data_IF_014334497919
#
_entry.id   IF_014334497919
#
_cell.length_a   1.000
_cell.length_b   1.000
_cell.length_c   1.000
_cell.angle_alpha   90.00
_cell.angle_beta   90.00
_cell.angle_gamma   90.00
#
_symmetry.space_group_name_H-M   'P 1'
#
loop_
_entity.id
_entity.type
_entity.pdbx_description
1 polymer ?
#
# COMPACT_ATOMS: atom_id res chain seq x y z
N UNK A 1 -5.84 35.66 47.66
CA UNK A 1 -6.39 35.91 46.10
C UNK A 1 -4.34 36.28 45.64
N UNK A 2 -4.51 35.86 44.85
CA UNK A 2 -4.86 35.37 43.32
C UNK A 2 -4.54 35.53 42.05
N UNK A 3 -3.45 35.77 41.85
CA UNK A 3 -2.57 35.89 40.28
C UNK A 3 -2.87 34.56 39.32
N UNK A 4 -3.88 34.65 38.38
CA UNK A 4 -4.05 33.74 36.99
C UNK A 4 -2.80 33.87 36.33
N UNK A 5 -1.64 33.22 36.00
CA UNK A 5 -1.43 33.51 34.88
C UNK A 5 -2.34 33.27 33.17
N UNK A 6 -2.22 34.46 32.72
CA UNK A 6 -2.85 34.82 31.18
C UNK A 6 -2.88 33.36 30.55
N UNK A 7 -3.98 32.79 29.65
CA UNK A 7 -4.14 32.12 28.78
C UNK A 7 -3.20 31.81 27.69
N UNK A 8 -2.24 31.06 27.16
CA UNK A 8 -2.15 30.98 25.82
C UNK A 8 -2.81 29.94 25.12
N UNK A 9 -3.24 30.66 24.07
CA UNK A 9 -3.68 30.12 22.62
C UNK A 9 -3.43 28.95 22.44
N UNK A 10 -3.33 27.79 21.88
CA UNK A 10 -2.39 26.90 20.49
C UNK A 10 -2.86 27.60 19.41
N UNK A 11 -1.25 28.07 19.06
CA UNK A 11 -1.16 28.31 17.65
C UNK A 11 -2.14 27.39 16.37
N UNK A 12 -2.71 27.75 15.88
CA UNK A 12 -3.35 26.95 14.48
C UNK A 12 -2.53 26.68 12.92
N UNK A 13 -1.15 26.82 13.04
CA UNK A 13 -0.49 26.84 11.88
C UNK A 13 0.60 25.89 11.33
N UNK A 14 0.61 24.56 12.04
CA UNK A 14 1.26 23.73 11.12
C UNK A 14 0.59 23.09 10.21
N UNK A 15 1.10 23.46 8.56
CA UNK A 15 0.87 22.84 7.36
C UNK A 15 0.90 21.62 7.90
N UNK A 16 -0.54 20.77 8.53
CA UNK A 16 -0.22 19.53 8.47
C UNK A 16 0.16 19.02 6.94
N UNK A 17 0.85 18.52 6.88
CA UNK A 17 1.43 17.44 5.48
C UNK A 17 0.60 16.56 5.70
N UNK A 18 -0.57 16.63 5.11
CA UNK A 18 -1.85 15.81 4.35
C UNK A 18 -0.86 15.11 3.52
N UNK A 19 -0.52 13.80 3.76
CA UNK A 19 0.27 12.74 2.88
C UNK A 19 -1.04 12.88 1.88
N UNK A 20 -0.82 13.58 1.38
CA UNK A 20 -1.19 13.57 -0.14
C UNK A 20 -1.32 11.69 -0.44
N UNK A 21 -2.36 11.09 -0.45
CA UNK A 21 -2.51 9.80 -0.74
C UNK A 21 -2.31 9.53 -2.33
N UNK A 22 -1.30 8.96 -2.34
CA UNK A 22 -0.68 8.81 -3.83
C UNK A 22 -1.68 7.70 -4.63
N UNK A 23 -2.78 8.68 -5.23
CA UNK A 23 -3.99 7.67 -6.11
C UNK A 23 -5.19 8.90 -6.50
N UNK A 24 -5.29 9.89 -6.08
CA UNK A 24 -6.12 10.92 -6.24
C UNK A 24 -5.87 11.94 -7.76
N UNK A 25 -5.06 10.94 -8.73
CA UNK A 25 -4.97 11.53 -9.86
C UNK A 25 -6.18 10.72 -10.85
N UNK A 26 -7.56 11.78 -10.94
CA UNK A 26 -8.50 11.15 -12.13
C UNK A 26 -8.11 10.31 -12.72
N UNK A 27 -8.02 9.08 -12.25
CA UNK A 27 -8.14 8.27 -13.76
C UNK A 27 -9.47 8.53 -14.24
N UNK A 28 -9.36 8.75 -15.62
CA UNK A 28 -10.44 9.06 -16.76
C UNK A 28 -11.91 8.23 -16.57
N UNK A 29 -13.08 8.50 -16.52
CA UNK A 29 -14.37 7.27 -16.45
C UNK A 29 -14.15 6.74 -17.67
N UNK A 30 -12.99 5.34 -17.64
CA UNK A 30 -13.61 4.11 -18.02
C UNK A 30 -14.86 3.43 -17.97
N UNK A 31 -15.54 2.94 -18.60
CA UNK A 31 -16.52 1.83 -18.30
C UNK A 31 -16.66 1.76 -16.87
N UNK A 32 -17.73 1.68 -15.97
CA UNK A 32 -18.29 1.19 -14.83
C UNK A 32 -17.74 -0.47 -14.60
N UNK A 33 -16.91 -0.30 -14.51
CA UNK A 33 -16.76 -2.23 -13.86
C UNK A 33 -17.53 -2.55 -12.87
N UNK A 34 -17.57 -3.93 -12.74
CA UNK A 34 -18.19 -4.37 -11.35
C UNK A 34 -17.35 -4.01 -10.50
N UNK A 35 -17.20 -3.63 -9.21
CA UNK A 35 -16.68 -3.26 -8.12
C UNK A 35 -15.31 -4.34 -7.96
N UNK A 36 -16.03 -5.34 -7.85
CA UNK A 36 -15.37 -6.78 -7.28
C UNK A 36 -14.14 -7.35 -8.71
N UNK A 37 -14.16 -6.52 -9.86
CA UNK A 37 -13.23 -6.28 -10.99
C UNK A 37 -12.00 -5.47 -10.54
N UNK A 38 -12.66 -4.56 -10.37
CA UNK A 38 -11.83 -3.19 -10.09
C UNK A 38 -10.96 -3.65 -9.09
N UNK A 39 -11.54 -4.05 -7.86
CA UNK A 39 -10.32 -4.08 -6.89
C UNK A 39 -9.53 -5.07 -7.24
N UNK A 40 -9.60 -6.08 -7.78
CA UNK A 40 -8.83 -7.23 -7.75
C UNK A 40 -7.98 -6.61 -8.96
N UNK A 41 -8.16 -5.82 -10.11
CA UNK A 41 -7.39 -5.13 -10.92
C UNK A 41 -5.93 -4.05 -10.01
N UNK A 42 -7.05 -3.26 -9.47
CA UNK A 42 -6.19 -2.31 -8.44
C UNK A 42 -5.38 -3.09 -7.67
N UNK A 43 -5.54 -4.18 -6.92
CA UNK A 43 -4.73 -5.09 -6.37
C UNK A 43 -3.17 -5.56 -7.36
N UNK A 44 -3.83 -6.40 -8.14
CA UNK A 44 -2.82 -6.78 -8.86
C UNK A 44 -1.34 -6.16 -9.20
N UNK A 45 -2.25 -4.74 -9.37
CA UNK A 45 -1.32 -3.68 -9.98
C UNK A 45 -0.24 -3.19 -9.35
N UNK A 46 -0.95 -3.15 -7.58
CA UNK A 46 0.05 -2.83 -6.36
C UNK A 46 1.13 -3.90 -5.93
N UNK A 47 0.31 -4.80 -5.98
CA UNK A 47 1.47 -6.34 -6.07
C UNK A 47 2.72 -6.16 -6.89
N UNK A 48 2.05 -5.97 -8.52
CA UNK A 48 3.22 -6.23 -9.46
C UNK A 48 4.21 -4.95 -9.20
N UNK A 49 3.84 -3.48 -9.12
CA UNK A 49 4.41 -2.36 -8.94
C UNK A 49 5.63 -2.59 -7.18
N UNK A 50 4.93 -3.47 -6.20
CA UNK A 50 6.00 -3.48 -4.93
C UNK A 50 6.63 -4.54 -6.08
N UNK A 51 6.45 -5.64 -6.53
CA UNK A 51 7.36 -6.82 -7.11
C UNK A 51 8.47 -5.97 -7.54
N UNK A 52 8.42 -5.24 -8.75
CA UNK A 52 8.83 -4.49 -9.59
C UNK A 52 10.18 -3.71 -8.54
N UNK A 53 9.59 -3.01 -8.02
CA UNK A 53 10.16 -1.74 -6.79
C UNK A 53 11.10 -2.81 -5.76
N UNK A 54 10.77 -3.71 -5.22
CA UNK A 54 11.14 -4.83 -4.48
C UNK A 54 12.25 -5.89 -5.19
N UNK A 55 12.56 -5.98 -6.89
CA UNK A 55 13.09 -6.44 -7.24
C UNK A 55 13.05 -8.12 -7.45
N UNK A 56 11.80 -8.41 -6.93
CA UNK A 56 10.77 -9.88 -7.28
C UNK A 56 11.43 -10.30 -5.82
N UNK A 57 11.75 -9.75 -4.80
CA UNK A 57 11.53 -10.05 -2.78
C UNK A 57 10.50 -10.09 -2.64
N UNK A 58 9.49 -11.44 -2.65
CA UNK A 58 8.65 -11.25 -2.11
C UNK A 58 8.47 -10.12 -0.25
N UNK A 59 9.35 -10.92 0.28
CA UNK A 59 9.78 -10.53 1.91
C UNK A 59 9.89 -9.37 1.58
N UNK A 60 10.66 -8.05 0.95
CA UNK A 60 10.50 -7.18 0.81
C UNK A 60 9.27 -6.18 -0.30
N UNK A 61 8.88 -6.64 -0.80
CA UNK A 61 7.46 -6.44 -1.40
C UNK A 61 6.41 -6.28 -0.86
N UNK A 62 6.27 -7.65 -0.14
CA UNK A 62 5.08 -7.50 1.79
C UNK A 62 5.45 -6.70 2.60
N UNK A 63 7.05 -6.33 2.66
CA UNK A 63 6.72 -5.43 3.78
C UNK A 63 6.40 -3.85 3.18
N UNK A 64 6.64 -3.36 1.89
CA UNK A 64 6.08 -1.99 1.29
C UNK A 64 4.77 -2.30 1.60
N UNK A 65 4.17 -3.14 0.84
CA UNK A 65 2.68 -3.13 0.95
C UNK A 65 2.18 -3.12 2.35
N UNK A 66 2.82 -3.73 3.15
CA UNK A 66 2.63 -3.74 4.79
C UNK A 66 1.91 -4.90 5.12
N UNK A 67 2.01 -5.91 4.20
CA UNK A 67 1.22 -7.34 4.44
C UNK A 67 2.31 -8.05 4.43
N UNK A 68 1.93 -9.41 4.84
CA UNK A 68 3.35 -10.70 6.07
C UNK A 68 2.91 -11.40 4.10
N UNK A 69 4.36 -11.94 4.03
CA UNK A 69 4.78 -12.72 3.24
C UNK A 69 3.59 -13.55 3.00
N UNK A 70 3.11 -14.27 4.06
CA UNK A 70 2.40 -15.71 3.55
C UNK A 70 0.78 -15.04 2.70
N UNK A 71 0.67 -13.89 3.24
CA UNK A 71 -1.03 -12.93 2.77
C UNK A 71 -0.16 -12.72 0.96
N UNK A 72 0.86 -11.87 1.09
CA UNK A 72 1.16 -11.76 -0.13
C UNK A 72 1.36 -13.08 -1.46
N UNK A 73 1.84 -13.69 -0.76
CA UNK A 73 1.33 -15.51 -1.45
C UNK A 73 0.26 -15.36 -1.97
N UNK A 74 -0.58 -16.00 -0.83
CA UNK A 74 -2.14 -16.14 -1.61
C UNK A 74 -2.61 -15.31 -2.19
N UNK A 75 -2.31 -13.79 -1.99
CA UNK A 75 -2.65 -12.60 -3.15
C UNK A 75 -2.23 -13.10 -4.43
N UNK A 76 -0.58 -13.30 -4.66
CA UNK A 76 -0.15 -13.62 -5.81
C UNK A 76 -0.70 -15.01 -6.47
N UNK A 77 -1.12 -16.26 -6.02
CA UNK A 77 -1.61 -17.54 -6.52
C UNK A 77 -3.08 -16.87 -6.86
N UNK A 78 -3.92 -16.46 -5.82
CA UNK A 78 -5.27 -16.32 -6.60
C UNK A 78 -5.50 -14.77 -7.60
N UNK A 79 -4.20 -13.93 -7.77
CA UNK A 79 -4.36 -13.73 -9.39
C UNK A 79 -3.61 -13.96 -9.85
N UNK A 80 -3.52 -15.04 -9.98
CA UNK A 80 -2.16 -15.84 -11.27
C UNK A 80 -1.52 -15.05 -11.58
N UNK A 81 -0.52 -14.22 -10.16
CA UNK A 81 0.80 -13.35 -10.98
C UNK A 81 1.38 -14.81 -11.17
N UNK A 82 1.98 -15.28 -12.23
CA UNK A 82 2.65 -16.34 -12.10
C UNK A 82 4.36 -15.05 -12.02
N UNK A 83 4.68 -15.66 -10.50
CA UNK A 83 6.25 -15.48 -10.42
C UNK A 83 6.97 -16.30 -11.38
N UNK A 84 8.30 -15.52 -11.82
CA UNK A 84 9.30 -16.95 -12.91
C UNK A 84 9.70 -17.72 -11.99
N UNK A 85 9.11 -18.69 -11.91
CA UNK A 85 9.88 -20.21 -11.20
C UNK A 85 10.87 -19.83 -10.41
N UNK A 86 10.95 -19.66 -9.26
CA UNK A 86 12.06 -19.35 -8.01
C UNK A 86 11.13 -20.57 -7.86
N UNK A 87 12.13 -21.79 -7.41
CA UNK A 87 12.34 -23.07 -6.52
C UNK A 87 11.93 -22.80 -4.76
N UNK A 88 11.08 -23.42 -4.30
CA UNK A 88 11.04 -23.87 -2.89
C UNK A 88 12.17 -23.87 -2.01
N UNK A 89 13.40 -23.40 -2.17
CA UNK A 89 14.43 -23.97 -1.49
C UNK A 89 15.04 -22.64 -0.44
N UNK A 90 14.14 -21.69 0.02
CA UNK A 90 14.42 -20.48 0.69
C UNK A 90 13.93 -19.74 1.66
N UNK A 91 13.19 -21.02 2.61
CA UNK A 91 12.60 -20.24 3.78
C UNK A 91 12.91 -20.93 4.98
N UNK A 92 14.33 -21.91 5.11
CA UNK A 92 14.16 -21.99 6.43
C UNK A 92 15.99 -21.59 6.39
N UNK A 93 16.22 -20.51 6.62
CA UNK A 93 17.60 -19.60 7.45
C UNK A 93 17.39 -18.29 8.45
#
# INVERSE_FOLDING_TARGET
>A
AGAMPLRALPSPAAPERQPCLPGMALRGVGPVLPLQVYLRQAERDMIMRALVQARYHRARAARQLGLSVRQLRYRMQKLTIQEPLFDERMDDR
#
